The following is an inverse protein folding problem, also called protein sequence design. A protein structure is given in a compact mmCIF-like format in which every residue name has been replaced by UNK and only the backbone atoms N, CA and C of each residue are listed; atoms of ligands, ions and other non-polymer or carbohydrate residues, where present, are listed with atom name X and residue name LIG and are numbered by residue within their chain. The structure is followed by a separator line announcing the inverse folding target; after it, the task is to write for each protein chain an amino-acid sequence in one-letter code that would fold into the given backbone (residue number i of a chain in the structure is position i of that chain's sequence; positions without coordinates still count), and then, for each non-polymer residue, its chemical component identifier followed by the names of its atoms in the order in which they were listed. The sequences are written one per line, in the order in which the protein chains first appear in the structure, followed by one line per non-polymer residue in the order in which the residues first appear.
data_IF_013533434764
#
_entry.id   IF_013533434764
#
_cell.length_a   1.000
_cell.length_b   1.000
_cell.length_c   1.000
_cell.angle_alpha   90.00
_cell.angle_beta   90.00
_cell.angle_gamma   90.00
#
_symmetry.space_group_name_H-M   'P 1'
#
loop_
_entity.id
_entity.type
_entity.pdbx_description
1 polymer ?
#
# COMPACT_ATOMS: atom_id res chain seq x y z
N UNK A 1 47.21 -11.87 70.60
CA UNK A 1 46.75 -11.27 71.21
C UNK A 1 46.17 -11.03 70.00
N UNK A 2 44.83 -11.06 69.15
CA UNK A 2 44.15 -10.97 67.93
C UNK A 2 43.27 -9.94 68.34
N UNK A 3 43.42 -8.68 67.24
CA UNK A 3 42.58 -7.59 66.90
C UNK A 3 41.89 -7.68 65.92
N UNK A 4 40.84 -7.96 66.12
CA UNK A 4 39.68 -8.04 65.31
C UNK A 4 39.46 -6.48 64.40
N UNK A 5 39.74 -6.32 63.60
CA UNK A 5 38.90 -4.87 62.74
C UNK A 5 37.71 -5.13 62.19
N UNK A 6 36.57 -4.55 62.28
CA UNK A 6 35.70 -4.76 61.93
C UNK A 6 35.02 -3.83 60.40
N UNK A 7 34.85 -3.85 59.31
CA UNK A 7 34.58 -3.14 58.41
C UNK A 7 33.30 -3.02 57.77
N UNK A 8 32.85 -1.96 58.74
CA UNK A 8 31.24 -1.74 57.86
C UNK A 8 31.34 -1.25 56.81
N UNK A 9 30.90 -2.23 55.83
CA UNK A 9 30.12 -2.16 54.57
C UNK A 9 28.73 -0.99 54.57
N UNK A 10 29.19 0.33 53.95
CA UNK A 10 28.39 1.38 53.50
C UNK A 10 27.26 1.09 52.60
N UNK A 11 26.67 0.23 52.45
CA UNK A 11 25.85 0.45 51.16
C UNK A 11 25.20 1.47 50.55
N UNK A 12 25.72 2.18 49.58
CA UNK A 12 25.68 2.84 48.00
C UNK A 12 24.38 2.40 47.67
N UNK A 13 23.32 3.05 47.96
CA UNK A 13 21.81 2.27 47.16
C UNK A 13 21.89 3.24 46.04
N UNK A 14 22.30 2.88 44.85
CA UNK A 14 22.23 3.11 43.58
C UNK A 14 20.81 2.89 42.94
N UNK A 15 19.78 4.12 43.60
CA UNK A 15 18.97 4.00 42.83
C UNK A 15 19.00 4.68 41.39
N UNK A 16 18.36 3.50 40.65
CA UNK A 16 18.15 3.56 39.10
C UNK A 16 16.84 4.65 39.02
N UNK A 17 17.12 5.45 38.96
CA UNK A 17 15.54 6.49 37.91
C UNK A 17 15.40 6.23 36.95
N UNK A 18 14.74 5.43 36.83
CA UNK A 18 14.11 4.75 35.48
C UNK A 18 12.84 6.16 35.14
N UNK A 19 13.62 7.29 34.79
CA UNK A 19 12.89 8.32 34.08
C UNK A 19 11.59 7.59 33.56
N UNK A 20 10.34 7.91 33.47
CA UNK A 20 9.34 7.55 33.43
C UNK A 20 8.81 8.06 32.13
N UNK A 21 9.30 7.86 30.85
CA UNK A 21 9.33 8.39 30.12
C UNK A 21 7.61 8.63 29.98
N UNK A 22 6.97 10.30 30.03
CA UNK A 22 6.04 10.88 29.72
C UNK A 22 5.23 10.26 28.03
N UNK A 23 4.73 9.45 28.33
CA UNK A 23 4.04 9.14 26.72
C UNK A 23 2.41 9.19 27.16
N UNK A 24 2.04 10.31 26.00
CA UNK A 24 0.58 10.59 25.63
C UNK A 24 -0.22 10.43 24.63
N UNK A 25 -1.03 10.07 24.69
CA UNK A 25 -1.92 9.40 23.57
C UNK A 25 -3.36 10.84 23.85
N UNK A 26 -3.37 11.27 22.34
CA UNK A 26 -3.89 12.60 22.16
C UNK A 26 -4.70 12.43 20.72
N UNK A 27 -5.93 12.81 20.70
CA UNK A 27 -6.98 12.57 19.53
C UNK A 27 -6.40 13.88 19.12
N UNK A 28 -5.97 13.59 17.75
CA UNK A 28 -6.51 14.94 16.60
C UNK A 28 -7.41 15.57 16.16
N UNK A 29 -7.43 17.16 17.31
CA UNK A 29 -8.11 17.90 17.28
C UNK A 29 -7.43 19.42 16.37
N UNK A 30 -8.40 19.63 15.33
CA UNK A 30 -8.28 20.92 14.61
C UNK A 30 -6.94 20.78 13.89
N UNK A 31 -6.94 22.39 13.04
CA UNK A 31 -5.94 22.56 11.98
C UNK A 31 -4.40 21.98 12.44
N UNK A 32 -3.83 21.98 13.56
CA UNK A 32 -2.58 22.31 14.00
C UNK A 32 -1.77 20.86 14.40
N UNK A 33 -2.89 20.24 14.90
CA UNK A 33 -2.82 18.97 14.99
C UNK A 33 -2.36 17.69 13.80
N UNK A 34 -4.11 18.08 13.21
CA UNK A 34 -3.82 17.44 11.65
C UNK A 34 -2.48 17.51 10.90
N UNK A 35 -1.75 18.92 11.22
CA UNK A 35 -0.64 19.41 9.94
C UNK A 35 0.56 18.31 10.61
N UNK A 36 0.44 18.38 12.60
CA UNK A 36 1.51 17.81 13.27
C UNK A 36 1.32 15.88 12.55
N UNK A 37 -0.04 15.15 12.39
CA UNK A 37 -0.36 14.44 12.40
C UNK A 37 -0.10 13.86 10.35
N UNK A 38 -0.39 14.64 10.00
CA UNK A 38 -0.15 14.40 8.43
C UNK A 38 1.47 14.30 7.96
N UNK A 39 2.49 15.48 8.57
CA UNK A 39 3.67 15.68 7.99
C UNK A 39 4.70 15.16 9.29
N UNK A 40 4.65 14.41 10.06
CA UNK A 40 5.01 13.52 11.27
C UNK A 40 5.80 12.09 10.11
N UNK A 41 5.93 11.92 9.24
CA UNK A 41 6.67 10.79 8.72
C UNK A 41 7.70 11.35 8.16
N UNK A 42 7.27 12.47 7.39
CA UNK A 42 8.70 13.09 7.17
C UNK A 42 9.48 13.84 7.64
N UNK A 43 9.35 13.48 9.29
CA UNK A 43 10.57 13.94 10.57
C UNK A 43 11.27 12.71 11.25
N UNK A 44 10.02 11.45 11.07
CA UNK A 44 10.33 10.45 11.25
C UNK A 44 10.93 10.01 10.45
N UNK A 45 11.64 9.99 9.19
CA UNK A 45 11.61 9.44 8.31
C UNK A 45 13.19 9.93 7.39
N UNK A 46 13.56 11.22 7.87
CA UNK A 46 14.21 12.05 6.92
C UNK A 46 15.64 11.09 7.32
N UNK A 47 16.19 11.21 5.63
CA UNK A 47 17.39 10.67 5.25
C UNK A 47 17.12 8.94 4.33
N UNK A 48 16.35 8.51 5.05
CA UNK A 48 15.74 7.23 4.53
C UNK A 48 15.12 7.27 2.64
N UNK A 49 14.75 6.17 2.55
CA UNK A 49 14.20 5.61 1.06
C UNK A 49 12.88 6.37 1.42
N UNK A 50 12.37 6.17 2.67
CA UNK A 50 10.49 6.93 2.12
C UNK A 50 10.68 8.60 1.17
N UNK A 51 8.97 8.22 1.13
CA UNK A 51 9.07 8.98 -0.07
C UNK A 51 7.27 9.81 0.56
N UNK A 52 7.71 11.03 0.44
CA UNK A 52 6.84 12.14 0.99
C UNK A 52 5.30 12.21 -0.19
N UNK A 53 4.28 11.61 0.42
CA UNK A 53 3.39 11.90 -0.48
C UNK A 53 2.78 13.15 -0.98
N UNK A 54 1.49 13.40 -1.86
CA UNK A 54 1.59 14.81 -2.28
C UNK A 54 0.41 14.83 -1.12
N UNK A 55 0.85 16.43 -0.52
CA UNK A 55 0.52 16.46 1.26
C UNK A 55 -0.82 17.36 0.87
N UNK A 56 -1.51 17.11 -0.63
CA UNK A 56 -2.97 17.75 0.04
C UNK A 56 -4.01 16.64 -0.53
N UNK A 57 -3.39 15.71 -1.12
CA UNK A 57 -4.13 14.41 -1.29
C UNK A 57 -3.94 13.30 0.29
N UNK A 58 -2.71 13.36 0.91
CA UNK A 58 -2.65 12.82 1.98
C UNK A 58 -3.36 13.16 3.01
N UNK A 59 -3.37 14.89 3.59
CA UNK A 59 -4.59 15.27 4.16
C UNK A 59 -5.73 15.33 3.80
N UNK A 60 -6.39 14.89 3.05
CA UNK A 60 -7.34 14.30 2.29
C UNK A 60 -8.57 13.38 3.16
N UNK A 61 -7.24 12.31 2.27
CA UNK A 61 -7.18 11.13 3.08
C UNK A 61 -7.83 10.97 4.28
N UNK A 62 -7.38 11.80 5.19
CA UNK A 62 -7.53 11.48 6.68
C UNK A 62 -9.23 12.15 7.15
N UNK A 63 -9.98 12.85 5.79
CA UNK A 63 -11.08 13.56 6.33
C UNK A 63 -12.86 12.61 5.70
N UNK A 64 -13.55 12.71 6.56
CA UNK A 64 -14.04 11.65 6.39
C UNK A 64 -15.34 12.67 4.85
N UNK A 65 -15.64 14.04 5.01
CA UNK A 65 -15.62 15.16 3.85
C UNK A 65 -15.49 14.17 2.48
N UNK A 66 -13.92 13.56 2.14
CA UNK A 66 -13.15 13.86 1.17
C UNK A 66 -12.98 11.93 1.05
N UNK A 67 -12.63 11.37 2.20
CA UNK A 67 -13.09 10.12 2.12
C UNK A 67 -13.90 8.91 2.09
N UNK A 68 -14.63 8.64 1.31
CA UNK A 68 -15.73 7.86 1.28
C UNK A 68 -15.40 6.82 2.19
N UNK A 69 -14.40 6.13 1.95
CA UNK A 69 -14.05 4.69 2.98
C UNK A 69 -14.72 5.40 4.67
N UNK A 70 -13.75 6.02 4.96
CA UNK A 70 -13.65 7.11 6.23
C UNK A 70 -15.59 7.80 6.81
N UNK A 71 -16.00 8.32 5.31
CA UNK A 71 -17.25 8.88 5.62
C UNK A 71 -18.62 7.65 6.15
N UNK A 72 -18.03 6.52 5.49
CA UNK A 72 -18.82 4.73 6.32
C UNK A 72 -18.06 4.34 7.54
N UNK A 73 -17.42 4.82 7.94
CA UNK A 73 -16.48 4.49 9.60
C UNK A 73 -16.71 5.59 10.46
N UNK A 74 -16.59 4.83 11.70
CA UNK A 74 -16.27 5.42 12.66
C UNK A 74 -14.79 5.25 13.39
N UNK A 75 -14.10 6.70 13.65
CA UNK A 75 -12.72 6.40 12.79
C UNK A 75 -11.49 7.75 13.55
N UNK A 76 -10.82 7.68 14.34
CA UNK A 76 -9.83 8.36 15.14
C UNK A 76 -8.81 8.16 14.56
N UNK A 77 -8.00 9.78 14.50
CA UNK A 77 -6.51 10.05 14.69
C UNK A 77 -5.87 10.44 15.85
N UNK A 78 -4.66 9.62 16.52
CA UNK A 78 -4.03 9.41 17.34
C UNK A 78 -2.68 9.74 17.15
N UNK A 79 -2.61 10.75 17.87
CA UNK A 79 -0.92 11.17 18.01
C UNK A 79 -0.75 10.60 19.67
N UNK A 80 0.86 9.93 19.38
CA UNK A 80 1.65 9.97 20.34
C UNK A 80 2.59 11.16 20.65
N UNK A 81 2.49 11.55 21.71
CA UNK A 81 3.60 12.64 22.15
C UNK A 81 4.84 12.08 23.45
N UNK A 82 6.05 12.61 23.19
CA UNK A 82 6.72 12.18 23.98
C UNK A 82 7.86 13.10 24.13
N UNK A 83 7.71 13.35 26.10
CA UNK A 83 8.95 14.63 26.12
C UNK A 83 8.21 15.93 25.69
N UNK A 84 7.00 16.12 25.27
CA UNK A 84 6.38 17.46 24.73
C UNK A 84 6.58 17.47 23.35
N UNK A 85 7.03 16.52 22.83
CA UNK A 85 7.25 16.29 21.00
C UNK A 85 6.59 14.95 20.57
N UNK A 86 5.91 15.19 19.27
CA UNK A 86 4.96 14.35 18.41
C UNK A 86 5.96 12.73 18.07
N UNK A 87 5.56 11.76 18.67
CA UNK A 87 6.59 10.67 18.75
C UNK A 87 5.93 9.02 17.47
N UNK A 88 5.21 9.68 17.50
CA UNK A 88 4.20 8.58 16.97
C UNK A 88 2.38 8.90 16.23
N UNK A 89 2.45 8.23 15.45
CA UNK A 89 0.56 8.70 15.00
C UNK A 89 -0.18 6.99 14.55
N UNK A 90 -1.36 7.23 14.69
CA UNK A 90 -1.33 5.55 14.02
C UNK A 90 -3.46 6.56 13.77
N UNK A 91 -4.02 5.74 12.46
CA UNK A 91 -5.45 5.78 12.30
C UNK A 91 -6.10 4.44 12.64
N UNK A 92 -7.19 5.05 13.62
CA UNK A 92 -7.75 3.22 13.80
C UNK A 92 -9.32 4.08 13.21
N UNK A 93 -10.16 2.58 12.68
CA UNK A 93 -11.27 2.75 12.29
C UNK A 93 -11.88 1.50 11.93
N UNK A 94 -13.27 1.49 12.25
CA UNK A 94 -14.60 0.60 11.98
C UNK A 94 -15.02 0.82 10.55
N UNK A 95 -14.65 0.37 9.59
CA UNK A 95 -15.18 0.18 8.18
C UNK A 95 -16.42 -0.62 7.82
N UNK A 96 -17.89 -0.14 8.20
CA UNK A 96 -19.12 -0.94 7.79
C UNK A 96 -19.39 -1.65 6.73
N UNK A 97 -18.56 -1.11 5.49
CA UNK A 97 -18.73 -1.82 4.36
C UNK A 97 -17.72 -3.04 4.70
N UNK A 98 -16.74 -3.09 5.26
CA UNK A 98 -15.28 -4.14 5.41
C UNK A 98 -16.64 -5.29 6.34
N UNK A 99 -16.83 -5.16 7.56
CA UNK A 99 -17.75 -5.61 8.46
C UNK A 99 -18.71 -6.48 7.86
N UNK A 100 -19.77 -6.00 7.56
CA UNK A 100 -20.54 -6.28 6.34
C UNK A 100 -20.43 -7.74 5.48
N UNK A 101 -19.68 -6.94 4.57
CA UNK A 101 -19.15 -7.82 3.59
C UNK A 101 -18.04 -8.91 3.51
N UNK A 102 -17.77 -9.26 4.71
CA UNK A 102 -16.95 -10.16 5.11
C UNK A 102 -17.72 -11.12 6.40
N UNK A 103 -18.57 -10.07 6.63
CA UNK A 103 -19.22 -10.98 8.26
C UNK A 103 -18.38 -11.11 9.41
N UNK A 104 -17.81 -9.85 10.14
CA UNK A 104 -16.71 -9.47 10.42
C UNK A 104 -17.37 -8.70 11.57
N UNK A 105 -17.03 -8.95 12.71
CA UNK A 105 -16.34 -7.95 13.94
C UNK A 105 -14.87 -6.93 14.03
N UNK A 106 -14.35 -7.07 13.02
CA UNK A 106 -12.80 -6.33 12.80
C UNK A 106 -12.90 -4.70 13.20
N UNK A 107 -12.08 -4.12 13.38
CA UNK A 107 -11.39 -2.91 13.72
C UNK A 107 -10.32 -3.00 12.97
N UNK A 108 -10.32 -2.05 12.17
CA UNK A 108 -8.72 -1.54 10.98
C UNK A 108 -8.23 -0.47 11.68
N UNK A 109 -6.51 -0.93 11.62
CA UNK A 109 -5.97 0.35 11.78
C UNK A 109 -4.97 0.54 10.40
N UNK A 110 -4.30 2.05 10.04
CA UNK A 110 -3.16 2.47 9.49
C UNK A 110 -2.61 3.76 9.78
N UNK A 111 -2.01 3.80 8.88
CA UNK A 111 -0.93 5.26 9.33
C UNK A 111 -0.36 5.09 10.35
N UNK A 112 0.58 3.90 10.69
CA UNK A 112 1.23 3.99 12.07
C UNK A 112 2.35 3.96 11.61
N UNK A 113 3.05 5.27 11.81
CA UNK A 113 4.19 5.93 11.72
C UNK A 113 4.51 6.36 13.35
N UNK A 114 5.54 5.70 13.62
CA UNK A 114 6.53 5.99 14.87
C UNK A 114 8.24 5.77 15.23
N UNK A 115 8.72 6.60 15.94
CA UNK A 115 10.25 6.35 16.99
C UNK A 115 10.41 4.54 17.05
N UNK A 116 11.46 4.56 16.97
CA UNK A 116 11.63 2.90 17.32
C UNK A 116 11.70 3.08 18.71
N UNK A 117 10.63 2.85 19.22
CA UNK A 117 10.12 2.88 20.69
C UNK A 117 9.16 1.66 21.25
N UNK A 118 9.40 0.71 21.66
CA UNK A 118 8.45 -0.56 22.01
C UNK A 118 7.57 0.29 22.81
N UNK A 119 7.98 1.03 23.65
CA UNK A 119 6.77 1.46 24.81
C UNK A 119 5.38 2.67 23.95
N UNK A 120 6.10 3.32 22.85
CA UNK A 120 5.22 4.23 21.99
C UNK A 120 4.91 3.55 20.70
N UNK A 121 5.41 2.45 20.21
CA UNK A 121 3.96 1.71 19.78
C UNK A 121 3.28 0.44 20.08
N UNK A 122 3.40 0.18 21.43
CA UNK A 122 2.36 -0.49 22.04
C UNK A 122 1.19 0.85 22.79
N UNK A 123 1.70 1.61 22.99
CA UNK A 123 0.22 2.75 23.71
C UNK A 123 -0.27 3.18 22.70
N UNK A 124 0.32 3.37 21.12
CA UNK A 124 -0.40 3.46 19.85
C UNK A 124 -1.32 3.01 20.01
N UNK A 125 -1.03 1.09 19.79
CA UNK A 125 -1.59 0.35 19.16
C UNK A 125 -2.90 -0.54 20.21
N UNK A 126 -2.56 0.28 21.20
CA UNK A 126 -3.25 -0.15 23.01
C UNK A 126 -4.58 0.94 22.58
N UNK A 127 -4.27 2.54 22.68
CA UNK A 127 -5.28 3.21 22.43
C UNK A 127 -6.16 3.04 20.84
N UNK A 128 -5.47 2.24 20.28
CA UNK A 128 -6.20 2.30 19.26
C UNK A 128 -6.96 1.06 19.13
N UNK A 129 -6.66 -0.10 19.79
CA UNK A 129 -7.56 -1.08 20.59
C UNK A 129 -8.80 -1.15 21.11
N UNK A 130 -8.60 0.03 22.07
CA UNK A 130 -9.02 0.50 23.34
C UNK A 130 -10.32 1.36 22.46
N UNK A 131 -9.91 2.24 21.23
CA UNK A 131 -11.08 2.92 20.37
C UNK A 131 -12.19 1.85 19.80
N UNK A 132 -11.06 1.07 19.13
CA UNK A 132 -12.50 -0.07 18.39
C UNK A 132 -13.01 -1.06 19.19
N UNK A 133 -12.35 -1.45 20.08
CA UNK A 133 -13.14 -2.63 20.88
C UNK A 133 -14.77 -1.58 21.68
N UNK A 134 -14.37 -0.12 22.03
CA UNK A 134 -15.83 0.54 22.73
C UNK A 134 -16.49 0.32 21.55
N UNK A 135 -15.94 -0.28 20.13
CA UNK A 135 -17.18 0.14 18.76
C UNK A 135 -17.88 -0.76 18.58
N UNK A 136 -17.56 -1.88 19.12
CA UNK A 136 -17.89 -3.26 19.00
C UNK A 136 -17.01 -4.09 18.58
N UNK A 137 -15.61 -4.20 18.03
CA UNK A 137 -14.27 -4.75 17.21
C UNK A 137 -14.12 -5.58 18.48
N UNK A 138 -13.91 -6.85 17.68
CA UNK A 138 -13.56 -8.07 18.32
C UNK A 138 -12.13 -8.19 18.21
N UNK A 139 -11.16 -8.20 17.11
CA UNK A 139 -10.09 -8.30 16.17
C UNK A 139 -9.68 -6.57 15.42
N UNK A 140 -8.49 -6.05 16.08
CA UNK A 140 -7.44 -5.42 15.05
C UNK A 140 -6.62 -5.76 14.26
N UNK A 141 -7.15 -5.46 12.91
CA UNK A 141 -6.21 -5.62 11.51
C UNK A 141 -5.39 -4.50 10.49
N UNK A 142 -4.52 -4.94 10.49
CA UNK A 142 -3.32 -3.56 9.42
C UNK A 142 -1.87 -3.68 9.81
N UNK A 143 -1.52 -3.21 9.08
CA UNK A 143 -2.04 -1.40 8.39
C UNK A 143 -2.60 -1.76 7.47
N UNK A 144 -3.29 -1.12 6.85
CA UNK A 144 -4.59 -1.51 6.05
C UNK A 144 -4.82 0.31 6.13
N UNK A 145 -4.57 1.16 5.02
CA UNK A 145 -5.14 2.36 5.13
C UNK A 145 -6.39 2.57 4.24
N UNK A 146 -7.26 3.52 4.27
CA UNK A 146 -8.36 3.92 3.94
C UNK A 146 -8.51 4.72 2.51
N UNK A 147 -7.27 4.72 2.26
CA UNK A 147 -7.13 5.26 0.98
C UNK A 147 -6.64 4.41 0.10
N UNK A 148 -6.69 4.30 -0.60
CA UNK A 148 -6.20 2.67 -1.95
C UNK A 148 -4.74 2.67 -1.46
N UNK A 149 -4.32 1.38 -0.87
CA UNK A 149 -2.96 1.14 -1.25
C UNK A 149 -1.71 1.69 -0.41
N UNK A 150 -1.88 1.97 0.40
CA UNK A 150 -0.76 1.90 1.59
C UNK A 150 -1.00 0.68 2.89
N UNK A 151 -0.99 -0.93 2.02
CA UNK A 151 -1.29 -1.88 3.05
C UNK A 151 -0.17 -2.42 3.78
N UNK A 152 0.27 -3.08 4.54
CA UNK A 152 1.14 -3.86 5.14
C UNK A 152 2.27 -2.91 5.95
N UNK A 153 3.08 -3.95 6.63
CA UNK A 153 4.48 -3.11 6.73
C UNK A 153 5.72 -3.82 6.32
N UNK A 154 6.45 -3.40 5.71
CA UNK A 154 7.82 -3.41 4.85
C UNK A 154 8.17 -4.36 6.31
N UNK A 155 8.44 -5.72 5.47
CA UNK A 155 9.57 -6.66 6.31
C UNK A 155 10.79 -7.21 5.80
N UNK A 156 11.00 -7.16 4.60
CA UNK A 156 11.69 -7.64 3.63
C UNK A 156 11.67 -7.25 2.35
N UNK A 157 12.91 -7.06 2.17
CA UNK A 157 13.72 -5.63 0.49
C UNK A 157 13.77 -4.25 1.27
N UNK A 158 13.81 -3.89 1.92
CA UNK A 158 14.69 -2.90 2.22
C UNK A 158 15.77 -1.99 1.35
N UNK A 159 16.40 -2.91 0.16
CA UNK A 159 17.35 -2.25 0.12
C UNK A 159 16.65 -1.24 -1.51
N UNK A 160 15.51 -1.88 -1.75
CA UNK A 160 14.99 -1.27 -2.97
C UNK A 160 14.05 0.43 -1.99
N UNK A 161 14.32 1.33 -3.26
CA UNK A 161 12.73 2.13 -2.56
C UNK A 161 11.71 1.61 -2.91
N UNK A 162 10.65 2.54 -2.06
CA UNK A 162 9.08 2.44 -2.13
C UNK A 162 9.12 3.05 -3.64
N UNK A 163 7.64 2.05 -4.41
CA UNK A 163 7.36 2.64 -5.89
C UNK A 163 6.24 3.21 -5.44
N UNK A 164 5.99 3.90 -6.53
CA UNK A 164 4.18 4.47 -6.22
C UNK A 164 3.20 3.80 -5.20
N UNK A 165 2.56 4.71 -4.48
CA UNK A 165 1.65 3.93 -3.78
C UNK A 165 1.94 2.62 -2.87
N UNK A 166 3.12 2.35 -2.49
CA UNK A 166 3.45 1.13 -1.39
C UNK A 166 3.86 1.89 0.01
N UNK A 167 4.27 1.70 0.80
CA UNK A 167 4.98 1.86 2.14
C UNK A 167 5.78 1.55 2.34
N UNK A 168 6.78 2.43 3.03
CA UNK A 168 7.79 2.35 3.64
C UNK A 168 7.97 2.45 5.20
N UNK A 169 8.48 1.72 5.69
CA UNK A 169 8.83 2.05 7.54
C UNK A 169 10.11 1.49 7.83
N UNK A 170 11.01 1.67 8.79
CA UNK A 170 12.02 1.27 9.14
C UNK A 170 12.16 -0.49 9.48
N UNK A 171 13.04 -0.86 9.75
CA UNK A 171 13.17 -2.57 9.01
C UNK A 171 12.67 -2.58 11.10
N UNK A 172 12.32 -2.54 11.87
CA UNK A 172 12.42 -2.28 13.69
C UNK A 172 10.94 -2.31 13.67
N UNK A 173 9.83 -2.14 12.58
CA UNK A 173 8.87 -1.91 12.81
C UNK A 173 7.91 -3.46 12.89
N UNK A 174 8.44 -4.52 12.35
CA UNK A 174 7.93 -5.88 12.30
C UNK A 174 7.80 -6.15 14.18
N UNK A 175 9.31 -6.32 14.79
CA UNK A 175 9.41 -6.43 15.87
C UNK A 175 8.66 -6.16 16.62
N UNK A 176 8.27 -4.59 16.64
CA UNK A 176 7.73 -3.67 17.56
C UNK A 176 6.46 -4.15 17.57
N UNK A 177 5.65 -3.98 15.97
CA UNK A 177 4.30 -4.74 16.28
C UNK A 177 3.91 -5.93 16.88
N UNK A 178 4.81 -6.75 16.62
CA UNK A 178 4.87 -7.98 17.15
C UNK A 178 5.32 -8.23 18.60
N UNK A 179 5.76 -7.16 19.07
CA UNK A 179 6.17 -7.22 21.00
C UNK A 179 5.02 -6.42 21.18
N UNK A 180 4.12 -5.96 20.57
CA UNK A 180 3.04 -5.59 21.14
C UNK A 180 1.96 -6.67 20.76
N UNK A 181 1.88 -7.20 21.01
CA UNK A 181 0.81 -8.79 20.79
C UNK A 181 0.63 -8.72 19.46
N UNK A 182 0.98 -8.64 18.34
CA UNK A 182 0.49 -8.91 16.67
C UNK A 182 0.98 -10.13 16.73
N UNK A 183 -0.09 -11.22 15.94
CA UNK A 183 0.61 -11.62 15.06
C UNK A 183 0.25 -11.84 13.67
N UNK A 184 1.23 -12.37 12.73
CA UNK A 184 0.98 -12.01 11.29
C UNK A 184 -0.45 -12.52 10.67
N UNK A 185 -0.65 -11.91 10.24
CA UNK A 185 -2.05 -12.17 9.04
C UNK A 185 -2.32 -12.62 8.13
N UNK A 186 -1.64 -11.18 7.14
CA UNK A 186 -1.17 -12.16 5.57
C UNK A 186 0.01 -11.41 5.41
N UNK A 187 0.99 -12.01 4.16
CA UNK A 187 1.98 -11.91 3.77
C UNK A 187 1.53 -10.98 2.41
N UNK A 188 2.08 -9.53 1.74
CA UNK A 188 1.69 -9.48 0.38
C UNK A 188 3.22 -8.99 0.13
N UNK A 189 3.15 -9.75 -1.57
CA UNK A 189 4.51 -10.42 -2.69
C UNK A 189 4.85 -9.21 -3.52
N UNK A 190 5.81 -8.19 -3.36
CA UNK A 190 6.19 -7.50 -4.85
C UNK A 190 7.30 -8.39 -5.42
N UNK A 191 6.90 -8.55 -6.64
CA UNK A 191 7.91 -9.34 -7.62
C UNK A 191 8.79 -8.36 -8.58
N UNK A 192 9.89 -8.58 -8.92
CA UNK A 192 10.85 -7.39 -10.31
C UNK A 192 11.04 -8.80 -11.00
N UNK A 193 11.67 -8.24 -12.08
CA UNK A 193 12.39 -9.16 -13.22
C UNK A 193 13.52 -8.60 -13.18
N UNK A 194 14.58 -9.02 -12.36
CA UNK A 194 16.14 -8.63 -12.46
C UNK A 194 16.68 -8.91 -13.71
N UNK A 195 16.79 -8.29 -14.92
CA UNK A 195 17.22 -7.70 -15.95
C UNK A 195 17.73 -6.67 -16.33
N UNK A 196 19.19 -6.53 -16.28
CA UNK A 196 19.53 -5.56 -16.70
C UNK A 196 19.35 -5.15 -18.38
N UNK A 197 18.94 -3.73 -18.09
CA UNK A 197 18.40 -3.01 -19.73
C UNK A 197 16.81 -2.81 -19.26
N UNK A 198 16.07 -3.61 -18.87
CA UNK A 198 14.56 -3.43 -18.61
C UNK A 198 14.23 -5.20 -18.57
N UNK A 199 13.06 -5.45 -18.68
CA UNK A 199 12.39 -6.82 -18.66
C UNK A 199 12.18 -6.95 -20.07
N UNK A 200 12.44 -8.31 -20.51
CA UNK A 200 12.37 -9.35 -21.20
C UNK A 200 11.04 -10.45 -21.42
N UNK A 201 10.20 -10.05 -21.94
CA UNK A 201 9.10 -11.57 -21.89
C UNK A 201 9.60 -12.92 -22.55
N UNK A 202 9.81 -13.92 -21.82
CA UNK A 202 9.91 -15.13 -22.41
C UNK A 202 9.17 -15.63 -23.94
N UNK A 203 9.94 -15.63 -25.11
CA UNK A 203 9.36 -15.96 -26.59
C UNK A 203 8.58 -16.75 -26.41
N UNK A 204 8.14 -17.59 -25.77
CA UNK A 204 6.97 -18.53 -25.67
C UNK A 204 5.31 -17.73 -24.92
N UNK A 205 5.28 -16.71 -24.92
CA UNK A 205 4.26 -16.00 -24.54
C UNK A 205 3.88 -15.05 -25.58
N UNK A 206 4.92 -15.21 -26.63
CA UNK A 206 5.04 -14.10 -27.75
C UNK A 206 4.53 -14.85 -28.80
N UNK A 207 4.41 -16.60 -28.86
CA UNK A 207 4.28 -17.43 -29.45
C UNK A 207 2.69 -18.05 -28.86
N UNK A 208 2.56 -18.29 -28.00
CA UNK A 208 1.20 -17.93 -27.33
C UNK A 208 0.24 -16.76 -28.18
N UNK A 209 0.37 -15.71 -27.89
CA UNK A 209 0.10 -14.58 -28.57
C UNK A 209 -0.47 -15.30 -30.10
N UNK A 210 0.44 -15.08 -30.80
CA UNK A 210 0.36 -15.32 -32.14
C UNK A 210 -0.64 -16.71 -32.41
N UNK A 211 -0.49 -17.39 -32.13
CA UNK A 211 -1.24 -18.33 -32.01
C UNK A 211 -2.69 -18.11 -31.62
N UNK A 212 -2.94 -17.53 -30.40
CA UNK A 212 -4.37 -17.55 -29.86
C UNK A 212 -4.93 -16.91 -31.04
N UNK A 213 -4.89 -15.21 -31.13
CA UNK A 213 -5.53 -14.34 -32.01
C UNK A 213 -5.69 -15.07 -32.95
N UNK A 214 -4.61 -15.55 -34.02
CA UNK A 214 -5.09 -16.58 -35.25
C UNK A 214 -5.81 -17.74 -35.33
N UNK A 215 -6.47 -18.56 -34.27
CA UNK A 215 -7.24 -19.22 -34.16
C UNK A 215 -8.94 -18.34 -33.42
N UNK A 216 -8.86 -17.07 -32.79
CA UNK A 216 -9.75 -16.71 -32.04
C UNK A 216 -10.22 -15.24 -32.69
N UNK A 217 -10.73 -14.72 -33.40
CA UNK A 217 -10.31 -13.64 -34.10
C UNK A 217 -11.66 -12.81 -33.26
N UNK A 218 -12.48 -13.27 -32.54
CA UNK A 218 -13.16 -12.44 -31.84
C UNK A 218 -12.38 -11.80 -30.72
N UNK A 219 -11.21 -11.89 -30.50
CA UNK A 219 -10.28 -11.49 -28.94
C UNK A 219 -9.38 -10.87 -30.11
N UNK A 220 -9.48 -9.24 -29.26
CA UNK A 220 -8.40 -8.02 -29.87
C UNK A 220 -8.03 -7.58 -28.45
N UNK A 221 -7.27 -6.86 -28.61
CA UNK A 221 -6.09 -5.95 -27.14
C UNK A 221 -5.53 -4.82 -27.87
N UNK A 222 -6.43 -3.70 -26.83
CA UNK A 222 -5.45 -2.38 -26.99
C UNK A 222 -5.23 -1.56 -25.70
N UNK A 223 -4.51 -1.04 -25.54
CA UNK A 223 -4.22 0.10 -24.67
C UNK A 223 -5.30 0.94 -24.44
N UNK A 224 -5.14 1.50 -23.19
CA UNK A 224 -6.52 2.63 -23.12
C UNK A 224 -6.98 3.71 -23.90
N UNK A 225 -7.76 4.40 -23.81
CA UNK A 225 -8.11 5.28 -24.49
C UNK A 225 -8.09 6.44 -23.94
N UNK A 226 -8.19 7.69 -23.82
CA UNK A 226 -7.69 8.49 -23.02
C UNK A 226 -8.47 9.56 -23.41
N UNK A 227 -9.38 9.63 -24.99
CA UNK A 227 -10.65 10.18 -24.97
C UNK A 227 -12.09 9.65 -24.50
N UNK A 228 -11.75 8.48 -24.10
CA UNK A 228 -12.86 7.62 -23.23
C UNK A 228 -12.47 7.04 -22.03
N UNK A 229 -11.80 7.89 -21.26
CA UNK A 229 -10.98 7.56 -20.15
C UNK A 229 -11.90 7.10 -19.02
N UNK A 230 -13.36 7.29 -19.13
CA UNK A 230 -13.99 7.40 -17.69
C UNK A 230 -14.97 6.16 -18.00
N UNK A 231 -15.33 6.28 -19.68
CA UNK A 231 -15.68 4.70 -19.91
C UNK A 231 -14.55 3.58 -19.98
N UNK A 232 -13.37 3.55 -20.31
CA UNK A 232 -12.02 2.22 -20.06
C UNK A 232 -12.15 2.60 -18.18
N UNK A 233 -12.68 3.35 -17.46
CA UNK A 233 -12.14 3.29 -15.72
C UNK A 233 -13.26 3.07 -15.28
N UNK A 234 -14.74 2.72 -16.26
CA UNK A 234 -15.85 2.13 -15.64
C UNK A 234 -16.10 0.52 -16.53
N UNK A 235 -15.03 0.08 -17.46
CA UNK A 235 -14.65 -1.13 -17.61
C UNK A 235 -13.76 -1.73 -16.36
N UNK A 236 -12.92 -0.90 -15.96
CA UNK A 236 -11.94 -1.84 -14.93
C UNK A 236 -12.84 -2.05 -13.80
N UNK A 237 -13.38 -1.10 -13.36
CA UNK A 237 -14.56 -1.55 -12.23
C UNK A 237 -15.21 -2.13 -12.74
N UNK A 238 -15.78 -2.38 -13.40
CA UNK A 238 -16.54 -3.74 -13.43
C UNK A 238 -15.97 -5.33 -13.44
N UNK A 239 -15.20 -4.74 -14.35
CA UNK A 239 -14.12 -6.38 -14.03
C UNK A 239 -13.37 -6.54 -12.87
N UNK A 240 -12.58 -5.59 -11.94
CA UNK A 240 -12.26 -5.58 -10.84
C UNK A 240 -13.71 -6.29 -10.03
N UNK A 241 -14.89 -5.59 -10.05
CA UNK A 241 -16.04 -5.86 -9.02
C UNK A 241 -16.09 -7.55 -9.57
N UNK A 242 -16.54 -8.15 -10.36
CA UNK A 242 -16.61 -9.17 -10.75
C UNK A 242 -15.37 -9.91 -10.80
N UNK A 243 -14.64 -10.02 -10.44
CA UNK A 243 -13.39 -10.78 -10.73
C UNK A 243 -12.67 -11.17 -9.13
N UNK A 244 -13.05 -9.97 -8.33
CA UNK A 244 -12.39 -9.85 -7.17
C UNK A 244 -13.03 -10.17 -5.81
N UNK A 245 -14.50 -10.08 -6.13
CA UNK A 245 -14.95 -9.63 -5.14
C UNK A 245 -14.94 -11.07 -4.07
N UNK A 246 -14.53 -12.18 -3.95
CA UNK A 246 -14.26 -13.38 -2.90
C UNK A 246 -12.26 -12.90 -2.63
N UNK A 247 -11.98 -12.13 -3.31
CA UNK A 247 -10.39 -11.59 -2.72
C UNK A 247 -10.21 -11.56 -1.68
N UNK A 248 -9.48 -12.12 -0.49
CA UNK A 248 -9.18 -11.87 0.61
C UNK A 248 -8.72 -9.60 0.93
N UNK A 249 -9.23 -9.14 1.28
CA UNK A 249 -9.33 -7.90 1.86
C UNK A 249 -10.21 -7.01 0.21
N UNK A 250 -10.52 -7.36 -0.67
CA UNK A 250 -11.57 -6.70 -1.36
C UNK A 250 -12.53 -6.28 -0.97
N UNK A 251 -13.16 -4.73 -1.02
CA UNK A 251 -14.58 -4.82 -0.41
C UNK A 251 -15.31 -4.09 -1.95
N UNK A 252 -16.38 -4.66 -2.16
CA UNK A 252 -16.85 -3.81 -3.38
C UNK A 252 -17.17 -1.87 -3.07
N UNK A 253 -16.63 -1.61 -4.36
CA UNK A 253 -16.64 0.37 -4.55
C UNK A 253 -17.76 0.82 -5.27
N UNK A 254 -18.56 1.61 -4.70
CA UNK A 254 -19.88 2.11 -5.92
C UNK A 254 -18.98 2.62 -7.04
N UNK A 255 -19.56 2.59 -8.22
CA UNK A 255 -19.05 2.94 -9.76
C UNK A 255 -18.89 4.32 -9.53
N UNK A 256 -19.72 5.13 -8.85
CA UNK A 256 -19.50 6.75 -8.82
C UNK A 256 -18.08 7.35 -8.00
N UNK A 257 -18.47 6.80 -6.75
CA UNK A 257 -16.92 6.49 -6.30
C UNK A 257 -15.68 6.12 -6.41
N UNK A 258 -15.46 5.05 -7.12
CA UNK A 258 -14.85 4.60 -8.06
C UNK A 258 -14.05 5.53 -8.89
N UNK A 259 -14.99 6.44 -9.79
CA UNK A 259 -14.53 6.93 -11.09
C UNK A 259 -14.57 8.70 -10.45
N UNK A 260 -14.92 8.98 -9.52
CA UNK A 260 -14.13 10.22 -8.88
C UNK A 260 -12.62 10.13 -8.64
N UNK A 261 -12.04 8.79 -7.83
CA UNK A 261 -10.94 8.45 -6.88
C UNK A 261 -9.92 8.39 -8.58
N UNK A 262 -10.63 7.70 -9.28
CA UNK A 262 -9.87 7.89 -10.87
C UNK A 262 -9.53 9.10 -11.77
N UNK A 263 -10.41 9.70 -11.69
CA UNK A 263 -10.04 11.28 -12.05
C UNK A 263 -8.69 11.78 -11.83
N UNK A 264 -8.44 11.36 -10.44
CA UNK A 264 -7.24 12.43 -9.89
C UNK A 264 -5.83 11.75 -10.38
N UNK A 265 -6.32 10.51 -10.72
CA UNK A 265 -4.83 9.81 -11.53
C UNK A 265 -5.04 10.11 -12.90
N UNK A 266 -5.85 10.89 -13.60
CA UNK A 266 -5.68 10.98 -15.24
C UNK A 266 -4.34 11.57 -15.85
N UNK A 267 -3.74 12.87 -14.53
CA UNK A 267 -2.76 13.42 -15.03
C UNK A 267 -1.34 12.12 -14.97
N UNK A 268 -1.18 11.81 -14.30
CA UNK A 268 -0.51 10.24 -13.86
C UNK A 268 0.01 9.38 -15.21
N UNK A 269 -1.71 8.72 -15.35
CA UNK A 269 -1.49 7.61 -16.22
C UNK A 269 -0.86 7.33 -17.39
N UNK A 270 -0.25 6.48 -17.48
CA UNK A 270 0.10 6.78 -19.15
C UNK A 270 -0.86 5.23 -19.99
N UNK A 271 -1.21 5.68 -21.39
CA UNK A 271 -1.98 4.43 -21.76
C UNK A 271 -1.40 3.32 -22.25
N UNK A 272 -0.43 3.38 -22.59
CA UNK A 272 0.45 2.41 -23.19
C UNK A 272 0.97 1.05 -21.68
N UNK A 273 0.78 1.49 -20.25
CA UNK A 273 0.92 0.89 -19.13
C UNK A 273 -0.38 0.02 -18.88
N UNK A 274 -1.34 0.60 -19.94
CA UNK A 274 -3.16 0.10 -19.12
C UNK A 274 -3.51 -1.41 -20.44
N UNK A 275 -3.73 -1.94 -20.29
CA UNK A 275 -4.44 -3.12 -21.24
C UNK A 275 -5.63 -3.54 -21.38
N UNK A 276 -6.75 -4.03 -21.86
CA UNK A 276 -7.66 -4.77 -22.38
C UNK A 276 -7.70 -5.67 -23.24
N UNK A 277 -7.94 -6.95 -22.57
CA UNK A 277 -8.73 -8.00 -23.68
C UNK A 277 -9.74 -7.67 -24.31
N UNK A 278 -10.35 -8.13 -25.16
CA UNK A 278 -11.87 -8.05 -25.67
C UNK A 278 -12.09 -8.67 -26.19
N UNK A 279 -13.66 -9.51 -26.38
CA UNK A 279 -14.42 -10.52 -26.90
C UNK A 279 -15.60 -9.45 -27.99
N UNK A 280 -15.41 -9.58 -29.06
CA UNK A 280 -16.42 -9.29 -29.96
C UNK A 280 -16.81 -7.61 -28.74
N UNK A 281 -15.78 -7.07 -29.18
CA UNK A 281 -15.31 -5.47 -29.08
C UNK A 281 -16.00 -5.09 -27.00
N UNK A 282 -16.44 -6.08 -26.52
CA UNK A 282 -16.16 -5.78 -25.10
C UNK A 282 -15.52 -6.37 -23.81
N UNK A 283 -14.65 -5.31 -23.53
CA UNK A 283 -14.08 -5.78 -22.45
C UNK A 283 -14.43 -6.64 -21.12
N UNK A 284 -13.31 -8.02 -21.42
CA UNK A 284 -13.13 -9.22 -20.61
C UNK A 284 -12.36 -9.14 -19.80
N UNK A 285 -11.21 -8.94 -19.70
CA UNK A 285 -10.03 -8.35 -18.80
C UNK A 285 -8.80 -6.96 -19.00
N UNK A 286 -8.42 -6.56 -17.91
CA UNK A 286 -7.61 -5.52 -18.14
C UNK A 286 -5.93 -6.16 -17.28
N UNK A 287 -5.00 -5.32 -17.42
CA UNK A 287 -3.71 -5.50 -17.31
C UNK A 287 -3.76 -3.69 -16.73
N UNK A 288 -2.86 -3.29 -15.96
CA UNK A 288 -3.28 -1.85 -15.34
C UNK A 288 -1.85 -1.32 -14.48
N UNK A 289 -0.95 -0.70 -15.33
CA UNK A 289 0.03 -0.53 -14.81
C UNK A 289 0.89 0.89 -14.80
N UNK A 290 1.16 1.71 -13.53
CA UNK A 290 1.41 3.20 -13.60
C UNK A 290 2.86 3.51 -13.50
N UNK A 291 3.27 4.36 -13.60
CA UNK A 291 5.11 4.93 -13.92
C UNK A 291 4.88 5.50 -12.69
N UNK A 292 6.26 4.96 -11.69
CA UNK A 292 6.43 5.28 -10.67
C UNK A 292 7.04 6.70 -10.43
N UNK A 293 6.16 7.61 -9.86
CA UNK A 293 6.15 8.68 -9.91
C UNK A 293 6.87 9.55 -8.74
N UNK A 294 7.75 8.60 -7.73
CA UNK A 294 8.28 8.35 -6.59
C UNK A 294 9.04 9.26 -6.57
N UNK A 295 9.90 9.13 -7.52
CA UNK A 295 11.70 9.91 -8.02
C UNK A 295 11.45 11.30 -7.81
N UNK A 296 9.93 11.62 -8.31
CA UNK A 296 9.55 13.19 -8.70
C UNK A 296 9.10 13.29 -7.61
N UNK A 297 7.90 12.64 -6.44
CA UNK A 297 7.16 13.85 -5.57
C UNK A 297 8.67 13.68 -4.58
N UNK A 298 9.32 12.77 -4.24
CA UNK A 298 11.19 13.43 -3.58
C UNK A 298 11.62 14.00 -4.04
N UNK A 299 12.02 14.31 -4.90
CA UNK A 299 12.58 15.68 -5.58
C UNK A 299 11.65 17.26 -5.01
N UNK A 300 10.14 16.76 -5.80
CA UNK A 300 9.50 18.42 -5.22
C UNK A 300 9.04 18.19 -4.23
N UNK A 301 9.50 17.36 -3.15
CA UNK A 301 9.12 16.94 -1.32
C UNK A 301 7.87 16.93 -0.97
N UNK A 302 6.77 15.93 -2.17
CA UNK A 302 5.63 16.04 -2.41
C UNK A 302 4.80 17.72 -2.21
N UNK A 303 4.93 18.57 -3.20
CA UNK A 303 4.66 20.08 -2.88
C UNK A 303 4.42 19.81 -4.59
N UNK A 304 2.86 19.87 -5.16
CA UNK A 304 2.79 19.92 -6.40
C UNK A 304 2.59 21.52 -6.94
N UNK A 305 2.16 22.48 -6.04
CA UNK A 305 2.34 24.07 -6.12
C UNK A 305 3.15 24.83 -4.90
N UNK A 306 3.95 25.21 -6.25
CA UNK A 306 3.68 26.27 -7.06
C UNK A 306 4.06 25.82 -8.29
N UNK A 307 5.12 24.45 -8.86
CA UNK A 307 5.63 24.53 -10.13
C UNK A 307 5.92 23.23 -10.07
N UNK A 308 5.65 22.08 -8.53
CA UNK A 308 5.98 20.82 -8.56
C UNK A 308 4.74 20.27 -9.80
N UNK A 309 3.74 20.57 -9.95
CA UNK A 309 2.60 19.83 -11.06
C UNK A 309 3.86 19.91 -12.40
N UNK A 310 3.87 21.19 -13.16
CA UNK A 310 4.99 21.31 -14.12
C UNK A 310 6.40 20.15 -14.14
N UNK A 311 7.31 20.05 -13.35
CA UNK A 311 7.67 19.39 -13.04
C UNK A 311 7.21 17.50 -13.14
N UNK A 312 6.45 17.47 -12.64
CA UNK A 312 5.57 16.30 -12.85
C UNK A 312 5.38 15.53 -14.28
N UNK A 313 4.36 16.89 -14.69
CA UNK A 313 4.41 16.68 -16.10
C UNK A 313 5.35 16.56 -17.51
N UNK A 314 6.36 17.18 -17.16
CA UNK A 314 7.46 17.30 -18.03
C UNK A 314 8.29 15.87 -17.87
N UNK A 315 8.75 15.42 -15.95
CA UNK A 315 9.46 14.08 -16.03
C UNK A 315 8.55 12.64 -16.21
N UNK A 316 7.17 12.97 -16.08
CA UNK A 316 6.87 11.74 -16.09
C UNK A 316 7.11 10.83 -17.25
N UNK A 317 7.17 11.33 -18.64
CA UNK A 317 7.38 10.68 -19.54
C UNK A 317 8.97 9.74 -20.03
N UNK A 318 9.61 10.22 -18.61
CA UNK A 318 11.36 9.50 -19.07
C UNK A 318 11.07 8.78 -18.08
N UNK A 319 10.16 8.29 -17.16
CA UNK A 319 10.42 7.43 -15.94
C UNK A 319 10.11 6.18 -16.90
N UNK A 320 11.50 5.28 -16.02
CA UNK A 320 11.74 3.96 -16.42
C UNK A 320 11.56 2.53 -15.56
N UNK A 321 10.83 3.04 -14.49
CA UNK A 321 10.16 2.08 -13.38
C UNK A 321 8.46 2.51 -13.37
N UNK A 322 8.06 1.26 -13.50
CA UNK A 322 6.46 1.30 -13.29
C UNK A 322 5.92 0.02 -12.33
N UNK A 323 5.00 0.34 -12.07
CA UNK A 323 4.03 -0.43 -10.82
C UNK A 323 2.66 -1.42 -11.79
N UNK A 324 3.15 -2.66 -11.81
CA UNK A 324 1.90 -3.57 -12.34
C UNK A 324 0.75 -3.49 -11.39
N UNK A 325 -0.19 -2.96 -11.17
CA UNK A 325 -1.19 -2.60 -10.38
C UNK A 325 -1.59 -3.87 -9.40
N UNK A 326 -2.63 -4.04 -11.13
CA UNK A 326 -3.76 -4.91 -11.14
C UNK A 326 -4.13 -5.43 -12.41
N UNK A 327 -4.52 -6.93 -12.13
CA UNK A 327 -5.32 -7.65 -13.23
C UNK A 327 -6.40 -8.19 -12.99
N UNK A 328 -7.39 -7.81 -13.90
CA UNK A 328 -8.70 -8.55 -13.21
C UNK A 328 -9.01 -9.27 -15.24
N UNK A 329 -9.71 -10.49 -14.86
CA UNK A 329 -10.19 -11.59 -15.93
C UNK A 329 -11.91 -12.21 -15.85
N UNK A 330 -12.86 -11.89 -16.02
CA UNK A 330 -13.81 -12.24 -16.13
C UNK A 330 -13.87 -13.95 -15.91
N UNK A 331 -14.78 -14.23 -14.70
CA UNK A 331 -14.74 -15.83 -14.46
C UNK A 331 -14.86 -16.64 -15.73
N UNK A 332 -15.55 -16.49 -16.80
CA UNK A 332 -15.72 -16.88 -17.78
C UNK A 332 -15.01 -17.56 -18.70
N UNK A 333 -13.83 -16.47 -18.62
CA UNK A 333 -12.58 -16.70 -19.71
C UNK A 333 -11.63 -16.94 -18.62
N UNK A 334 -11.66 -17.81 -17.28
CA UNK A 334 -10.16 -18.25 -16.85
C UNK A 334 -9.78 -19.51 -17.69
N UNK A 335 -8.83 -19.56 -17.31
CA UNK A 335 -8.00 -21.41 -17.79
C UNK A 335 -7.37 -20.62 -19.54
N UNK A 336 -7.93 -19.50 -19.74
CA UNK A 336 -8.14 -19.57 -21.63
C UNK A 336 -6.68 -18.94 -22.00
N UNK A 337 -5.73 -18.42 -20.44
CA UNK A 337 -4.13 -17.96 -20.61
C UNK A 337 -5.02 -16.17 -21.57
N UNK A 338 -5.89 -15.55 -20.89
CA UNK A 338 -5.92 -14.29 -21.35
C UNK A 338 -4.87 -12.92 -21.03
N UNK A 339 -4.45 -13.16 -19.24
CA UNK A 339 -3.37 -12.49 -18.63
C UNK A 339 -2.19 -12.61 -19.70
N UNK A 340 -2.02 -13.59 -19.88
CA UNK A 340 -0.46 -14.53 -21.24
C UNK A 340 -0.48 -13.03 -22.14
N UNK A 341 -1.67 -13.06 -23.19
CA UNK A 341 -2.11 -12.14 -23.74
C UNK A 341 -1.55 -10.78 -23.39
N UNK A 342 -2.22 -10.03 -22.17
CA UNK A 342 -2.23 -8.57 -21.83
C UNK A 342 -0.54 -8.74 -21.59
N UNK A 343 -0.28 -9.84 -21.16
CA UNK A 343 1.44 -9.59 -20.50
C UNK A 343 2.23 -9.33 -21.58
N UNK A 344 1.53 -10.13 -22.97
CA UNK A 344 2.71 -9.54 -24.54
C UNK A 344 2.31 -8.13 -24.88
N UNK A 345 1.15 -7.78 -24.76
CA UNK A 345 0.35 -6.40 -25.10
C UNK A 345 1.45 -5.61 -24.20
N UNK A 346 1.61 -5.19 -23.01
CA UNK A 346 2.30 -4.49 -22.30
C UNK A 346 3.67 -4.31 -22.65
N UNK A 347 3.75 -5.86 -23.04
CA UNK A 347 5.63 -5.81 -22.80
C UNK A 347 6.20 -5.37 -24.27
N UNK A 348 5.57 -5.41 -25.27
CA UNK A 348 6.44 -4.59 -26.35
C UNK A 348 6.35 -3.20 -26.56
N UNK A 349 5.12 -2.31 -25.71
CA UNK A 349 5.63 -1.01 -25.01
C UNK A 349 6.98 -0.95 -24.10
N UNK A 350 6.59 -1.83 -23.13
CA UNK A 350 7.59 -1.77 -21.72
C UNK A 350 9.01 -1.96 -22.34
N UNK A 351 9.92 -3.25 -23.26
CA UNK A 351 10.51 -3.53 -24.07
C UNK A 351 11.67 -2.45 -24.68
N UNK A 352 10.40 -1.75 -26.01
CA UNK A 352 10.87 -1.06 -26.32
C UNK A 352 11.80 0.11 -26.45
N UNK A 353 10.76 0.93 -24.30
CA UNK A 353 10.66 1.81 -23.79
C UNK A 353 12.08 1.44 -23.08
N UNK A 354 12.53 0.56 -22.82
CA UNK A 354 13.54 -0.06 -21.42
C UNK A 354 13.16 0.15 -19.94
N UNK A 355 11.40 0.04 -20.41
CA UNK A 355 11.16 -0.28 -18.46
C UNK A 355 11.28 -1.14 -17.72
N UNK A 356 11.31 -1.13 -16.26
CA UNK A 356 11.78 -2.09 -15.33
C UNK A 356 10.34 -2.19 -14.62
N UNK A 357 9.79 -3.42 -14.36
CA UNK A 357 8.51 -3.49 -13.74
C UNK A 357 8.48 -4.56 -12.53
N UNK A 358 8.05 -3.36 -11.41
CA UNK A 358 7.47 -4.05 -10.60
C UNK A 358 6.36 -4.56 -10.50
N UNK A 359 5.53 -5.83 -10.03
CA UNK A 359 4.04 -6.16 -9.96
C UNK A 359 3.81 -6.28 -8.42
N UNK A 360 3.09 -5.84 -7.85
CA UNK A 360 2.54 -5.84 -6.47
C UNK A 360 1.00 -5.25 -6.15
N UNK A 361 0.28 -5.43 -5.29
CA UNK A 361 0.22 -6.16 -4.55
C UNK A 361 -0.06 -8.15 -4.39
N UNK A 362 0.56 -9.04 -4.58
CA UNK A 362 0.43 -10.27 -4.79
C UNK A 362 -0.10 -10.92 -3.00
N UNK A 363 -1.19 -11.21 -2.55
CA UNK A 363 -1.65 -12.05 -1.84
C UNK A 363 -0.46 -13.33 -1.32
N UNK A 364 -0.27 -13.53 -0.57
CA UNK A 364 0.59 -14.96 -0.85
C UNK A 364 -0.03 -16.25 -0.60
N UNK A 365 -0.93 -15.96 -0.47
CA UNK A 365 -2.19 -17.38 -0.80
C UNK A 365 -2.72 -17.49 -2.45
N UNK A 366 -2.48 -16.36 -3.08
CA UNK A 366 -2.73 -16.06 -4.22
C UNK A 366 -1.69 -17.41 -5.06
N UNK A 367 -1.70 -18.48 -5.34
CA UNK A 367 -0.95 -19.18 -5.66
C UNK A 367 -0.98 -19.32 -7.33
N UNK A 368 -2.48 -19.23 -8.08
CA UNK A 368 -1.99 -19.07 -9.22
C UNK A 368 -1.01 -17.66 -10.15
N UNK A 369 -1.27 -16.55 -9.44
CA UNK A 369 -0.88 -15.38 -9.40
C UNK A 369 0.50 -15.76 -9.22
N UNK A 370 1.34 -15.41 -8.07
CA UNK A 370 2.51 -16.52 -7.57
C UNK A 370 3.34 -17.07 -8.86
N UNK A 371 2.60 -18.27 -9.12
CA UNK A 371 3.20 -18.91 -10.17
C UNK A 371 2.90 -18.62 -11.31
N UNK A 372 2.54 -17.60 -11.72
CA UNK A 372 2.73 -17.23 -13.32
C UNK A 372 3.60 -15.81 -12.99
N UNK A 373 3.98 -15.33 -12.17
CA UNK A 373 5.16 -13.96 -12.48
C UNK A 373 6.16 -14.82 -12.00
N UNK A 374 6.27 -15.84 -11.65
CA UNK A 374 7.37 -16.44 -11.24
C UNK A 374 8.06 -17.18 -12.96
N UNK A 375 6.96 -17.72 -13.50
CA UNK A 375 7.00 -18.20 -14.88
C UNK A 375 7.10 -17.52 -15.91
N UNK A 376 6.98 -15.92 -15.79
CA UNK A 376 7.53 -14.44 -16.48
C UNK A 376 8.89 -14.47 -16.03
N UNK A 377 9.79 -14.91 -14.98
CA UNK A 377 10.68 -14.62 -14.69
C UNK A 377 11.19 -13.59 -13.81
N UNK A 378 9.83 -13.45 -12.76
CA UNK A 378 10.08 -12.51 -11.67
C UNK A 378 10.40 -13.10 -10.58
N UNK A 379 10.92 -12.73 -9.90
CA UNK A 379 11.91 -13.04 -8.08
C UNK A 379 10.82 -11.77 -7.22
N UNK A 380 10.51 -12.54 -5.77
CA UNK A 380 10.52 -11.73 -4.81
C UNK A 380 11.26 -10.77 -4.70
N UNK A 381 11.21 -9.54 -4.07
CA UNK A 381 12.31 -8.45 -3.94
C UNK A 381 11.54 -7.63 -2.96
N UNK A 382 10.32 -7.61 -2.63
CA UNK A 382 9.65 -7.05 -1.23
C UNK A 382 8.50 -8.29 -0.57
N UNK A 383 8.23 -7.81 0.56
CA UNK A 383 7.10 -8.41 1.48
C UNK A 383 6.85 -7.43 2.45
N UNK A 384 5.48 -7.28 2.41
CA UNK A 384 4.64 -6.19 3.43
C UNK A 384 3.92 -6.99 3.59
N UNK A 385 3.68 -6.87 5.07
CA UNK A 385 3.27 -8.14 5.87
C UNK A 385 1.65 -6.85 6.69
N UNK A 386 0.62 -7.89 6.74
CA UNK A 386 -0.47 -7.24 7.65
C UNK A 386 -0.59 -8.46 9.05
N UNK A 387 -0.91 -7.52 10.23
CA UNK A 387 -1.20 -7.98 11.22
C UNK A 387 -2.70 -8.29 11.74
N UNK A 388 -2.67 -9.28 12.74
CA UNK A 388 -4.22 -9.14 13.64
C UNK A 388 -4.12 -9.28 15.16
N UNK A 389 -4.62 -8.83 15.51
CA UNK A 389 -4.53 -8.74 17.61
C UNK A 389 -6.30 -9.05 17.96
N UNK A 390 -6.61 -9.97 18.73
CA UNK A 390 -7.92 -10.11 19.10
C UNK A 390 -8.07 -8.81 20.58
N UNK A 391 -8.89 -8.26 20.50
CA UNK A 391 -8.96 -7.24 21.16
C UNK A 391 -10.29 -7.49 22.31
N UNK A 392 -11.00 -7.85 22.37
CA UNK A 392 -12.58 -7.97 23.10
C UNK A 392 -12.60 -9.77 23.28
#
# INVERSE_FOLDING_TARGET
MVFFCAFTAAEQGVQWFTAMTDIRILPVSGSRDMKQFVTLPARLYRGTPWVPPIWADERRGYSAESNPVLENSDFTLLLAWRDGAPAGRILAYVDRSWNEHFSADDGLFGALDAVDDPAVYRALLDAAAAFLAARGARRMLGPIHPVAEFWGTLVDGFDTPPVFLTPWNPPAADGLIREAGFDKEMDLLAYQADVPGGYRLPDRYRDFYRRFLARRPAFTLRSLDMSRFLEDAGHIWRITDLSLINNWGYVPVPRDVFLDMVRRLKLIVDPEAICFVEKDGVPVGYALGYPDINIILKAIRGRLFPLGWLILLHRRRRLKHYRLFGLGVLREFHGMGLDALMYVHLAKSMERRGIRLEANWILENNLPMNNALVRLGLKVIKRYRLYSRVIA
#
